data_IF_403216495037
#
_entry.id   IF_403216495037
#
_cell.length_a   1.000
_cell.length_b   1.000
_cell.length_c   1.000
_cell.angle_alpha   90.00
_cell.angle_beta   90.00
_cell.angle_gamma   90.00
#
_symmetry.space_group_name_H-M   'P 1'
#
loop_
_entity.id
_entity.type
_entity.pdbx_description
1 polymer ?
#
# COMPACT_ATOMS: atom_id res chain seq x y z
N UNK A 1 5.65 3.35 8.80
CA UNK A 1 5.23 2.13 10.16
C UNK A 1 4.46 2.87 11.15
N UNK A 2 4.56 4.03 11.22
CA UNK A 2 3.70 5.08 12.52
C UNK A 2 2.65 4.64 12.65
N UNK A 3 1.85 4.98 11.55
CA UNK A 3 0.45 5.10 11.38
C UNK A 3 0.10 3.40 11.64
N UNK A 4 0.39 2.88 11.35
CA UNK A 4 0.33 1.30 11.37
C UNK A 4 0.13 1.08 12.79
N UNK A 5 1.17 1.43 13.45
CA UNK A 5 1.82 1.28 14.75
C UNK A 5 0.45 1.95 15.76
N UNK A 6 0.40 3.07 15.42
CA UNK A 6 -0.58 3.42 16.03
C UNK A 6 -2.19 3.05 16.27
N UNK A 7 -2.30 2.58 15.07
CA UNK A 7 -3.68 1.58 14.71
C UNK A 7 -3.67 0.41 15.61
N UNK A 8 -2.66 -0.50 16.17
CA UNK A 8 -2.39 -1.51 16.53
C UNK A 8 -2.17 -1.20 18.44
N UNK A 9 -2.25 0.39 18.49
CA UNK A 9 -2.71 0.34 19.96
C UNK A 9 -4.15 0.94 20.84
N UNK A 10 -4.75 0.98 19.63
CA UNK A 10 -6.46 1.43 19.57
C UNK A 10 -7.06 0.33 19.86
N UNK A 11 -8.00 0.06 21.09
CA UNK A 11 -8.42 -0.99 21.62
C UNK A 11 -9.74 -0.69 21.60
N UNK A 12 -10.39 0.56 21.28
CA UNK A 12 -11.77 0.76 21.45
C UNK A 12 -11.90 1.06 19.70
N UNK A 13 -13.28 0.05 19.37
CA UNK A 13 -13.95 -0.38 18.38
C UNK A 13 -13.60 1.02 17.71
N UNK A 14 -14.66 2.40 17.70
CA UNK A 14 -15.02 3.09 17.50
C UNK A 14 -14.58 4.41 18.10
N UNK A 15 -13.33 4.72 18.46
CA UNK A 15 -12.20 5.93 18.47
C UNK A 15 -12.41 6.66 17.09
N UNK A 16 -13.00 7.96 18.04
CA UNK A 16 -12.66 9.16 16.84
C UNK A 16 -11.31 9.22 16.15
N UNK A 17 -10.13 9.02 17.14
CA UNK A 17 -8.70 8.55 16.76
C UNK A 17 -8.66 8.04 15.39
N UNK A 18 -9.46 6.79 15.97
CA UNK A 18 -9.28 5.40 14.76
C UNK A 18 -9.37 5.87 12.72
N UNK A 19 -10.70 6.61 13.23
CA UNK A 19 -11.03 7.12 11.56
C UNK A 19 -9.90 8.22 11.21
N UNK A 20 -9.43 9.08 11.98
CA UNK A 20 -8.59 10.09 11.63
C UNK A 20 -7.52 9.55 11.31
N UNK A 21 -6.51 8.56 12.06
CA UNK A 21 -5.12 7.36 11.75
C UNK A 21 -5.61 6.54 10.65
N UNK A 22 -6.64 5.66 10.50
CA UNK A 22 -7.34 5.46 9.09
C UNK A 22 -7.31 6.18 7.87
N UNK A 23 -7.80 7.33 7.23
CA UNK A 23 -7.87 7.81 6.52
C UNK A 23 -6.78 8.50 6.08
N UNK A 24 -5.33 9.01 6.86
CA UNK A 24 -4.43 8.85 6.99
C UNK A 24 -3.32 8.14 6.34
N UNK A 25 -3.78 6.98 7.00
CA UNK A 25 -2.71 5.97 6.37
C UNK A 25 -3.21 5.47 4.77
N UNK A 26 -4.66 5.24 4.74
CA UNK A 26 -5.17 5.08 3.38
C UNK A 26 -4.60 5.82 2.27
N UNK A 27 -4.98 7.53 2.64
CA UNK A 27 -4.43 8.27 1.75
C UNK A 27 -2.75 8.48 1.57
N UNK A 28 -1.83 8.43 2.65
CA UNK A 28 -0.89 8.24 2.47
C UNK A 28 -0.34 7.18 1.38
N UNK A 29 -0.95 5.90 1.62
CA UNK A 29 -0.75 4.44 0.87
C UNK A 29 -1.28 5.09 -0.47
N UNK A 30 -2.66 5.34 -1.00
CA UNK A 30 -2.49 5.59 -2.19
C UNK A 30 -1.63 6.50 -2.79
N UNK A 31 -1.55 7.28 -2.50
CA UNK A 31 -0.38 8.94 -2.95
C UNK A 31 1.03 8.06 -3.24
N UNK A 32 1.35 7.29 -2.37
CA UNK A 32 2.57 6.34 -2.68
C UNK A 32 2.29 5.68 -4.05
N UNK A 33 1.36 4.78 -4.02
CA UNK A 33 1.16 3.55 -5.51
C UNK A 33 1.19 4.87 -6.64
N UNK A 34 0.45 5.75 -6.27
CA UNK A 34 0.54 6.45 -7.25
C UNK A 34 1.96 7.29 -7.78
N UNK A 35 3.01 7.19 -7.36
CA UNK A 35 4.29 7.65 -7.57
C UNK A 35 4.54 6.87 -8.90
N UNK A 36 5.02 7.40 -9.73
CA UNK A 36 5.99 6.93 -11.15
C UNK A 36 7.35 6.43 -10.27
N UNK A 37 7.16 4.83 -10.71
CA UNK A 37 7.88 4.16 -10.92
C UNK A 37 9.17 4.70 -11.72
N UNK A 38 10.80 4.19 -11.09
CA UNK A 38 11.45 4.82 -12.11
C UNK A 38 11.51 4.38 -13.47
N UNK A 39 11.57 5.15 -14.53
CA UNK A 39 11.55 4.90 -15.99
C UNK A 39 12.50 3.77 -15.79
N UNK A 40 12.10 2.61 -16.81
CA UNK A 40 13.39 2.00 -17.08
C UNK A 40 14.83 2.84 -17.81
N UNK A 41 15.66 2.60 -17.66
CA UNK A 41 16.56 3.17 -18.08
C UNK A 41 17.23 3.03 -19.30
N UNK A 42 17.02 3.63 -20.08
CA UNK A 42 17.12 3.56 -21.80
C UNK A 42 18.67 3.57 -22.03
N UNK A 43 19.54 4.01 -21.34
CA UNK A 43 20.91 3.81 -21.03
C UNK A 43 21.37 2.12 -21.03
N UNK A 44 20.76 1.53 -20.11
CA UNK A 44 21.02 -0.06 -19.96
C UNK A 44 20.17 -1.27 -21.04
N UNK A 45 20.62 -2.00 -21.29
CA UNK A 45 19.94 -3.17 -22.57
C UNK A 45 18.58 -3.52 -21.87
N UNK A 46 17.43 -2.64 -21.75
CA UNK A 46 16.03 -3.07 -21.64
C UNK A 46 15.70 -4.60 -22.06
N UNK A 47 15.66 -5.43 -21.81
CA UNK A 47 15.13 -6.46 -21.72
C UNK A 47 13.48 -6.66 -21.94
N UNK A 48 13.47 -7.64 -22.72
CA UNK A 48 11.43 -8.20 -22.51
C UNK A 48 11.86 -8.10 -21.21
N UNK A 49 11.82 -8.99 -20.67
CA UNK A 49 11.38 -9.25 -19.21
C UNK A 49 11.61 -8.24 -18.02
N UNK A 50 12.18 -7.21 -18.56
CA UNK A 50 12.52 -5.77 -17.59
C UNK A 50 11.29 -5.19 -17.97
N UNK A 51 10.79 -5.01 -19.09
CA UNK A 51 9.42 -4.24 -19.15
C UNK A 51 7.72 -5.26 -18.99
N UNK A 52 8.01 -6.54 -19.01
CA UNK A 52 7.15 -7.28 -18.33
C UNK A 52 7.06 -7.37 -16.61
N UNK A 53 8.56 -6.96 -15.69
CA UNK A 53 8.04 -6.81 -14.84
C UNK A 53 7.84 -5.28 -14.22
N UNK A 54 8.28 -4.40 -15.03
CA UNK A 54 7.68 -3.40 -14.60
C UNK A 54 6.51 -3.40 -15.14
N UNK A 55 5.87 -3.69 -15.65
CA UNK A 55 4.69 -3.67 -15.87
C UNK A 55 4.00 -4.58 -14.81
N UNK A 56 4.04 -5.59 -14.51
CA UNK A 56 3.98 -6.13 -13.18
C UNK A 56 3.81 -5.40 -12.13
N UNK A 57 4.70 -4.96 -11.45
CA UNK A 57 5.26 -3.64 -10.39
C UNK A 57 3.71 -2.86 -10.49
N UNK A 58 3.53 -2.06 -11.80
CA UNK A 58 2.49 -1.11 -11.88
C UNK A 58 1.57 -1.53 -11.44
N UNK A 59 0.96 -3.10 -11.82
CA UNK A 59 -0.18 -3.34 -11.93
C UNK A 59 -0.88 -3.68 -10.17
N UNK A 60 0.54 -4.25 -9.54
CA UNK A 60 0.42 -4.80 -7.98
C UNK A 60 0.04 -3.30 -7.79
N UNK A 61 0.66 -2.08 -7.51
CA UNK A 61 0.77 -1.28 -7.15
C UNK A 61 -1.00 -0.53 -7.47
N UNK A 62 -1.41 -0.85 -8.44
CA UNK A 62 -2.66 -0.07 -8.85
C UNK A 62 -4.00 -1.18 -8.17
N UNK A 63 -3.40 -2.65 -8.05
CA UNK A 63 -4.35 -3.19 -6.96
C UNK A 63 -4.93 -2.96 -5.85
N UNK A 64 -3.65 -2.79 -5.23
CA UNK A 64 -3.32 -2.51 -3.54
C UNK A 64 -4.01 -0.73 -3.21
N UNK A 65 -4.02 0.03 -4.23
CA UNK A 65 -4.34 1.38 -4.17
C UNK A 65 -5.86 0.98 -4.19
N UNK A 66 -6.40 0.19 -5.32
CA UNK A 66 -8.00 0.41 -5.06
C UNK A 66 -8.81 -0.89 -4.51
N UNK A 67 -7.73 -1.65 -3.71
CA UNK A 67 -8.21 -2.49 -2.05
C UNK A 67 -8.41 -1.52 -1.23
N UNK A 68 -7.18 -0.61 -1.46
CA UNK A 68 -6.74 0.27 -0.19
C UNK A 68 -8.55 1.57 -0.18
N UNK A 69 -8.72 1.89 -1.29
CA UNK A 69 -9.80 3.01 -1.23
C UNK A 69 -11.24 2.01 -1.33
N UNK A 70 -11.37 0.38 -1.69
CA UNK A 70 -12.39 0.08 -0.84
C UNK A 70 -12.82 -0.28 0.62
N UNK A 71 -11.77 -0.02 1.27
CA UNK A 71 -11.28 -0.49 2.88
C UNK A 71 -12.31 0.98 3.46
N UNK A 72 -12.77 0.53 4.38
CA UNK A 72 -13.92 1.95 5.48
C UNK A 72 -13.15 1.79 7.20
N UNK A 73 -12.89 2.91 7.81
CA UNK A 73 -12.54 2.61 9.00
C UNK A 73 -13.74 2.06 9.84
N UNK A 74 -14.84 1.83 9.34
CA UNK A 74 -15.78 0.87 10.12
C UNK A 74 -15.81 -0.70 9.77
N UNK A 75 -14.52 -1.03 9.11
CA UNK A 75 -14.16 -2.62 9.23
C UNK A 75 -13.38 -2.92 10.45
N UNK A 76 -13.37 -4.24 11.50
CA UNK A 76 -13.08 -4.74 12.46
C UNK A 76 -11.26 -4.12 11.93
N UNK A 77 -11.11 -3.84 13.18
CA UNK A 77 -9.46 -4.09 13.20
C UNK A 77 -8.71 -5.26 13.04
N UNK A 78 -8.93 -6.53 13.47
CA UNK A 78 -9.03 -7.87 13.31
C UNK A 78 -9.24 -8.13 12.05
N UNK A 79 -9.64 -7.78 11.00
CA UNK A 79 -9.70 -8.21 9.92
C UNK A 79 -8.92 -7.12 8.66
N UNK A 80 -8.75 -5.64 9.46
CA UNK A 80 -8.13 -4.84 8.36
C UNK A 80 -6.50 -4.63 8.82
N UNK A 81 -5.98 -4.75 9.97
CA UNK A 81 -4.82 -5.02 10.27
C UNK A 81 -3.73 -5.64 8.93
N UNK A 82 -4.75 -6.63 9.22
CA UNK A 82 -3.58 -8.38 8.44
C UNK A 82 -3.95 -8.07 7.28
N UNK A 83 -4.59 -7.36 6.04
CA UNK A 83 -4.49 -6.31 4.91
C UNK A 83 -3.49 -5.53 4.97
N UNK A 84 -3.97 -4.74 5.57
CA UNK A 84 -2.88 -3.54 5.78
C UNK A 84 -1.49 -4.50 5.56
N UNK A 85 -0.96 -5.03 6.06
CA UNK A 85 -0.06 -5.53 6.65
C UNK A 85 0.86 -6.80 5.01
N UNK A 86 -0.23 -7.39 4.59
CA UNK A 86 0.08 -8.00 3.40
C UNK A 86 -0.13 -7.04 2.61
N UNK A 87 -0.41 -5.59 2.22
CA UNK A 87 -0.27 -4.90 1.03
C UNK A 87 0.94 -4.64 1.31
N UNK A 88 1.42 -3.63 2.53
CA UNK A 88 2.72 -3.42 2.64
C UNK A 88 3.74 -4.53 2.71
N UNK A 89 3.90 -5.86 2.89
CA UNK A 89 4.86 -7.19 2.30
C UNK A 89 4.81 -7.01 0.65
N UNK A 90 3.87 -7.00 0.07
CA UNK A 90 3.58 -7.17 -0.96
C UNK A 90 4.55 -5.53 -2.06
N UNK A 91 4.00 -4.66 -1.70
CA UNK A 91 5.09 -3.61 -1.66
C UNK A 91 6.17 -3.50 -1.50
N UNK A 92 6.76 -4.07 -0.22
CA UNK A 92 8.20 -4.57 0.06
C UNK A 92 8.88 -5.04 -0.85
N UNK A 93 8.21 -6.65 -1.23
CA UNK A 93 8.82 -7.26 -2.45
C UNK A 93 9.28 -7.00 -3.81
N UNK A 94 8.40 -5.96 -4.00
CA UNK A 94 8.58 -5.03 -5.42
C UNK A 94 9.16 -4.16 -5.11
N UNK A 95 9.51 -3.64 -4.40
CA UNK A 95 10.19 -2.40 -3.73
C UNK A 95 12.28 -3.10 -3.58
N UNK A 96 12.30 -4.35 -3.63
CA UNK A 96 13.67 -4.88 -3.57
C UNK A 96 14.33 -4.85 -5.04
N UNK A 97 15.26 -4.29 -5.42
CA UNK A 97 16.27 -4.84 -6.41
C UNK A 97 17.33 -4.99 -5.89
#
# INVERSE_FOLDING_TARGET
KTNLDSLKTIRLPHDPLMAAVWKKLQKELVEDCKKPLPALDIQKAVTVLDKQLWKLRVRVLQEISKAAEKTNWKTPLQKLIPKVEGWLNRIASIAIE
#
